data_IF_319731203695
#
_entry.id   IF_319731203695
#
_cell.length_a   1.000
_cell.length_b   1.000
_cell.length_c   1.000
_cell.angle_alpha   90.00
_cell.angle_beta   90.00
_cell.angle_gamma   90.00
#
_symmetry.space_group_name_H-M   'P 1'
#
loop_
_entity.id
_entity.type
_entity.pdbx_description
1 polymer ?
#
# COMPACT_ATOMS: atom_id res chain seq x y z
N UNK A 1 65.44 15.05 -50.93
CA UNK A 1 64.29 15.74 -49.88
C UNK A 1 63.08 15.49 -50.56
N UNK A 2 61.55 15.16 -49.49
CA UNK A 2 60.51 14.93 -49.92
C UNK A 2 59.56 14.30 -48.72
N UNK A 3 58.67 15.31 -48.48
CA UNK A 3 58.04 14.57 -46.50
C UNK A 3 56.70 14.17 -47.26
N UNK A 4 56.20 12.88 -46.03
CA UNK A 4 54.83 12.39 -46.52
C UNK A 4 54.59 11.52 -45.02
N UNK A 5 54.37 12.47 -44.33
CA UNK A 5 53.11 12.49 -43.51
C UNK A 5 52.74 11.27 -42.90
N UNK A 6 52.51 11.43 -41.22
CA UNK A 6 51.65 11.05 -40.42
C UNK A 6 50.34 10.74 -41.01
N UNK A 7 49.66 9.73 -40.49
CA UNK A 7 48.00 9.30 -40.29
C UNK A 7 47.71 8.78 -38.75
N UNK A 8 47.39 9.14 -38.06
CA UNK A 8 46.85 8.31 -36.56
C UNK A 8 45.27 7.84 -37.23
N UNK A 9 45.08 6.86 -36.85
CA UNK A 9 43.96 6.09 -36.78
C UNK A 9 43.13 6.04 -35.65
N UNK A 10 42.49 6.74 -35.38
CA UNK A 10 41.02 6.94 -34.67
C UNK A 10 39.93 6.11 -34.62
N UNK A 11 40.79 4.90 -33.89
CA UNK A 11 39.16 4.01 -33.91
C UNK A 11 37.93 4.28 -33.30
N UNK A 12 37.26 4.34 -34.00
CA UNK A 12 35.61 5.07 -33.22
C UNK A 12 34.81 3.51 -32.22
N UNK A 13 35.17 3.64 -31.14
CA UNK A 13 34.64 2.93 -30.34
C UNK A 13 32.65 3.04 -29.95
N UNK A 14 31.86 2.34 -31.28
CA UNK A 14 30.60 2.54 -31.31
C UNK A 14 29.83 1.84 -29.84
N UNK A 15 30.09 2.77 -28.54
CA UNK A 15 29.19 2.89 -27.86
C UNK A 15 27.88 2.63 -27.83
N UNK A 16 27.19 1.14 -28.00
CA UNK A 16 25.43 1.22 -27.84
C UNK A 16 25.00 1.31 -26.45
N UNK A 17 24.76 2.63 -26.14
CA UNK A 17 23.75 2.82 -25.37
C UNK A 17 22.52 2.67 -25.37
N UNK A 18 22.53 1.44 -24.45
CA UNK A 18 21.30 0.87 -24.23
C UNK A 18 20.42 1.49 -23.62
N UNK A 19 19.83 2.70 -23.74
CA UNK A 19 18.86 3.51 -22.86
C UNK A 19 17.29 2.51 -22.52
N UNK A 20 17.87 2.19 -20.96
CA UNK A 20 16.80 1.57 -20.09
C UNK A 20 15.87 1.98 -19.96
N UNK A 21 14.87 1.44 -21.05
CA UNK A 21 13.73 2.20 -20.65
C UNK A 21 13.03 1.77 -19.58
N UNK A 22 12.29 2.91 -18.68
CA UNK A 22 11.73 2.08 -17.28
C UNK A 22 10.73 1.53 -17.64
N UNK A 23 10.97 0.68 -17.01
CA UNK A 23 9.70 -0.52 -17.14
C UNK A 23 8.49 -0.21 -16.52
N UNK A 24 7.65 0.12 -16.74
CA UNK A 24 6.17 0.79 -16.60
C UNK A 24 6.37 -0.05 -15.01
N UNK A 25 5.88 0.08 -13.85
CA UNK A 25 5.72 -1.24 -12.64
C UNK A 25 4.44 -1.14 -13.50
N UNK A 26 4.05 -2.44 -13.15
CA UNK A 26 2.72 -3.15 -13.19
C UNK A 26 1.87 -2.96 -12.38
N UNK A 27 0.91 -2.24 -12.67
CA UNK A 27 -0.19 -1.45 -11.32
C UNK A 27 -1.20 -2.78 -11.28
N UNK A 28 -0.95 -3.28 -9.56
CA UNK A 28 -1.96 -4.24 -9.16
C UNK A 28 -3.18 -4.12 -8.79
N UNK A 29 -4.19 -4.66 -8.18
CA UNK A 29 -5.24 -3.90 -7.67
C UNK A 29 -5.29 -4.94 -5.90
N UNK A 30 -5.98 -3.95 -5.67
CA UNK A 30 -5.86 -4.79 -4.14
C UNK A 30 -8.10 -4.57 -3.04
N UNK A 31 -8.11 -5.37 -3.22
CA UNK A 31 -9.77 -5.62 -2.29
C UNK A 31 -9.66 -5.88 -1.00
N UNK A 32 -10.20 -5.08 0.12
CA UNK A 32 -9.95 -5.12 1.39
C UNK A 32 -11.52 -4.83 1.94
N UNK A 33 -11.37 -5.49 3.32
CA UNK A 33 -11.99 -5.23 4.13
C UNK A 33 -11.70 -5.18 5.72
N UNK A 34 -12.39 -4.12 6.78
CA UNK A 34 -11.81 -3.83 8.50
C UNK A 34 -13.24 -3.90 8.83
N UNK A 35 -13.56 -4.61 10.16
CA UNK A 35 -14.04 -4.79 11.16
C UNK A 35 -13.76 -3.77 12.15
N UNK A 36 -14.70 -3.19 12.77
CA UNK A 36 -14.81 -1.76 14.15
C UNK A 36 -15.86 -1.81 15.01
N UNK A 37 -15.63 -2.68 16.01
CA UNK A 37 -17.33 -3.23 16.65
C UNK A 37 -18.02 -4.09 15.93
N UNK A 38 -19.32 -3.58 15.99
CA UNK A 38 -20.32 -4.08 15.04
C UNK A 38 -20.29 -3.77 13.37
N UNK A 39 -19.48 -2.78 13.25
CA UNK A 39 -19.38 -2.46 11.98
C UNK A 39 -18.61 -2.48 10.85
N UNK A 40 -18.81 -2.54 9.69
CA UNK A 40 -17.50 -2.91 8.84
C UNK A 40 -17.64 -2.28 7.84
N UNK A 41 -16.60 -2.03 6.52
CA UNK A 41 -16.34 -1.51 5.86
C UNK A 41 -15.67 -2.25 4.61
N UNK A 42 -15.70 -2.21 3.56
CA UNK A 42 -15.17 -3.33 2.53
C UNK A 42 -15.02 -1.93 1.25
N UNK A 43 -14.13 -2.61 0.12
CA UNK A 43 -13.87 -1.70 -0.88
C UNK A 43 -13.06 -2.87 -1.75
N UNK A 44 -12.89 -2.46 -2.91
CA UNK A 44 -12.88 -3.44 -4.29
C UNK A 44 -11.83 -2.42 -5.42
N UNK A 45 -10.96 -3.29 -5.89
CA UNK A 45 -10.37 -3.10 -7.39
C UNK A 45 -9.42 -1.37 -6.64
N UNK A 46 -8.84 -1.17 -5.19
CA UNK A 46 -8.17 0.16 -5.13
C UNK A 46 -6.81 -0.34 -5.90
N UNK A 47 -6.17 0.51 -6.18
CA UNK A 47 -4.73 0.70 -7.21
C UNK A 47 -3.68 0.03 -6.45
N UNK A 48 -2.61 0.13 -7.21
CA UNK A 48 -1.61 -0.57 -6.27
C UNK A 48 0.07 -0.14 -7.31
N UNK A 49 0.98 0.27 -6.65
CA UNK A 49 2.09 0.84 -7.05
C UNK A 49 2.85 -0.49 -8.00
N UNK A 50 2.42 -1.84 -7.66
CA UNK A 50 3.23 -2.72 -8.33
C UNK A 50 2.08 -3.93 -7.54
N UNK A 51 2.70 -5.37 -8.07
CA UNK A 51 2.19 -6.48 -7.71
C UNK A 51 2.60 -7.61 -6.68
N UNK A 52 2.03 -8.20 -5.76
CA UNK A 52 3.07 -8.66 -4.59
C UNK A 52 3.62 -10.13 -5.73
N UNK A 53 4.54 -10.26 -4.93
CA UNK A 53 5.39 -10.11 -4.00
C UNK A 53 6.57 -8.78 -3.67
N UNK A 54 6.19 -7.97 -4.67
CA UNK A 54 6.98 -6.95 -4.86
C UNK A 54 6.48 -5.79 -3.33
N UNK A 55 7.05 -5.11 -2.98
CA UNK A 55 6.79 -3.97 -1.96
C UNK A 55 6.33 -3.14 -2.80
N UNK A 56 4.86 -2.48 -2.67
CA UNK A 56 3.67 -1.78 -3.09
C UNK A 56 3.21 -0.77 -2.43
N UNK A 57 2.73 0.01 -2.56
CA UNK A 57 1.60 1.12 -1.89
C UNK A 57 0.66 1.20 -2.58
N UNK A 58 -0.48 1.53 -1.54
CA UNK A 58 -1.70 1.60 -1.65
C UNK A 58 -2.35 2.59 -2.50
N UNK A 59 -3.09 3.04 -3.69
CA UNK A 59 -3.20 4.52 -3.40
C UNK A 59 -4.74 5.19 -2.74
N UNK A 60 -4.51 5.42 -1.43
CA UNK A 60 -5.43 5.80 -0.92
C UNK A 60 -6.43 6.73 -1.25
N UNK A 61 -6.29 7.03 -2.40
CA UNK A 61 -7.55 8.08 -2.94
C UNK A 61 -8.59 7.01 -4.35
N UNK A 62 -7.87 5.81 -4.48
CA UNK A 62 -8.86 4.81 -5.20
C UNK A 62 -9.48 3.97 -3.93
N UNK A 63 -9.42 3.88 -3.08
CA UNK A 63 -10.37 3.72 -1.89
C UNK A 63 -11.29 4.02 -1.66
N UNK A 64 -12.49 3.80 -1.77
CA UNK A 64 -13.56 4.07 -1.50
C UNK A 64 -14.32 3.24 -0.83
N UNK A 65 -14.69 2.70 0.67
CA UNK A 65 -14.82 2.16 1.50
C UNK A 65 -16.63 2.19 1.21
N UNK A 66 -17.42 1.09 1.23
CA UNK A 66 -18.62 1.04 1.66
C UNK A 66 -18.64 0.68 3.21
N UNK A 67 -19.29 1.19 4.12
CA UNK A 67 -19.46 0.95 5.26
C UNK A 67 -20.61 0.10 5.46
N UNK A 68 -20.97 -0.71 6.76
CA UNK A 68 -22.10 -0.70 7.49
C UNK A 68 -22.47 -0.37 8.47
N UNK A 69 -23.21 -0.08 9.19
CA UNK A 69 -23.29 0.47 10.63
C UNK A 69 -23.71 2.30 10.83
N UNK A 70 -22.75 2.56 11.94
CA UNK A 70 -22.85 3.83 11.96
C UNK A 70 -21.88 4.88 11.52
N UNK A 71 -21.05 3.84 11.33
CA UNK A 71 -19.06 4.47 10.78
C UNK A 71 -19.21 4.94 9.13
N UNK A 72 -18.10 5.80 8.96
CA UNK A 72 -17.80 6.07 7.90
C UNK A 72 -15.60 5.79 8.10
N UNK A 73 -15.47 5.37 7.14
CA UNK A 73 -13.82 5.29 7.00
C UNK A 73 -13.06 5.62 5.65
N UNK A 74 -12.15 5.66 6.17
CA UNK A 74 -11.31 6.27 4.79
C UNK A 74 -10.05 6.17 5.32
N UNK A 75 -8.66 5.46 4.11
CA UNK A 75 -7.72 6.08 4.48
C UNK A 75 -7.11 7.28 3.98
N UNK A 76 -6.02 8.03 4.87
CA UNK A 76 -5.57 9.34 5.04
C UNK A 76 -3.98 9.26 3.97
N UNK A 77 -3.51 8.25 3.93
CA UNK A 77 -2.06 7.80 3.56
C UNK A 77 -1.71 6.82 2.63
N UNK A 78 -1.45 6.57 1.61
CA UNK A 78 -0.46 5.35 1.16
C UNK A 78 -0.09 5.06 1.69
N UNK A 79 -0.70 3.68 2.06
CA UNK A 79 0.29 2.77 2.92
C UNK A 79 1.21 2.01 2.30
N UNK A 80 2.02 1.39 3.03
CA UNK A 80 3.29 0.60 2.26
C UNK A 80 2.93 -0.78 2.77
N UNK A 81 3.18 -1.67 1.77
CA UNK A 81 2.93 -3.38 2.18
C UNK A 81 4.07 -4.29 1.49
N UNK A 82 4.42 -4.55 2.53
CA UNK A 82 5.72 -5.64 2.61
C UNK A 82 5.62 -6.83 2.27
N UNK A 83 6.08 -8.10 1.44
CA UNK A 83 5.52 -9.44 1.70
C UNK A 83 6.49 -9.64 2.41
N UNK A 84 6.17 -11.39 2.95
CA UNK A 84 7.51 -12.16 3.16
C UNK A 84 6.78 -13.60 2.87
N UNK A 85 7.31 -14.01 1.38
CA UNK A 85 6.75 -15.08 1.20
C UNK A 85 6.97 -16.74 2.19
N UNK A 86 7.70 -16.69 2.64
CA UNK A 86 8.31 -17.31 3.66
C UNK A 86 7.63 -17.54 4.57
N UNK A 87 7.32 -16.43 5.65
CA UNK A 87 6.44 -16.49 6.79
C UNK A 87 4.66 -16.77 6.23
N UNK A 88 4.37 -15.99 4.75
CA UNK A 88 3.72 -16.01 4.35
C UNK A 88 2.79 -14.98 5.23
N UNK A 89 3.27 -13.62 5.16
CA UNK A 89 3.05 -12.12 5.51
C UNK A 89 3.08 -11.33 4.62
N UNK A 90 2.25 -10.15 5.39
CA UNK A 90 2.25 -8.92 4.70
C UNK A 90 1.95 -8.53 5.61
N UNK A 91 2.60 -6.94 5.74
CA UNK A 91 2.83 -6.09 7.01
C UNK A 91 3.30 -4.46 6.06
N UNK A 92 2.60 -3.88 7.06
CA UNK A 92 2.55 -2.14 6.70
C UNK A 92 2.68 -1.36 7.87
N UNK A 93 3.72 -0.75 8.12
CA UNK A 93 4.37 0.13 9.37
C UNK A 93 3.51 1.49 9.98
N UNK A 94 2.44 1.48 8.81
CA UNK A 94 1.57 2.69 9.43
C UNK A 94 0.69 2.66 8.60
N UNK A 95 -0.76 2.88 9.12
CA UNK A 95 -1.84 3.11 7.85
C UNK A 95 -2.63 3.72 9.11
N UNK A 96 -3.33 4.83 8.31
CA UNK A 96 -3.54 6.36 8.51
C UNK A 96 -5.35 6.08 8.42
N UNK A 97 -6.13 6.37 9.24
CA UNK A 97 -7.40 6.30 8.49
C UNK A 97 -8.11 7.41 9.21
N UNK A 98 -9.17 7.54 8.76
CA UNK A 98 -10.30 8.56 9.32
C UNK A 98 -11.64 7.75 9.23
N UNK A 99 -12.27 7.82 10.67
CA UNK A 99 -13.35 7.64 10.87
C UNK A 99 -14.42 8.60 11.55
N UNK A 100 -15.83 8.57 10.79
CA UNK A 100 -16.66 9.42 11.49
C UNK A 100 -18.09 8.64 12.41
N UNK A 101 -18.07 8.97 13.66
CA UNK A 101 -18.81 8.55 14.29
C UNK A 101 -19.89 9.66 14.80
N UNK A 102 -21.59 10.06 15.12
CA UNK A 102 -22.43 10.65 15.17
C UNK A 102 -22.01 12.09 14.51
N UNK A 103 -21.39 12.23 13.54
CA UNK A 103 -21.11 13.05 12.85
C UNK A 103 -19.61 14.16 13.04
N UNK A 104 -19.07 13.53 13.78
CA UNK A 104 -17.55 13.95 14.22
C UNK A 104 -16.76 12.83 13.38
N UNK A 105 -15.94 13.74 12.41
CA UNK A 105 -14.67 13.11 12.46
C UNK A 105 -13.30 13.17 13.04
N UNK A 106 -12.91 11.56 13.63
CA UNK A 106 -11.62 11.71 14.35
C UNK A 106 -10.74 10.49 13.51
N UNK A 107 -9.25 11.05 13.42
CA UNK A 107 -8.72 10.73 12.76
C UNK A 107 -7.58 9.24 13.55
N UNK A 108 -7.21 8.33 12.44
CA UNK A 108 -6.21 7.23 14.10
C UNK A 108 -5.21 6.67 13.25
N UNK A 109 -4.24 6.48 13.67
CA UNK A 109 -3.50 5.60 13.08
C UNK A 109 -3.07 4.40 13.56
N UNK A 110 -3.35 3.45 12.66
CA UNK A 110 -2.47 1.61 12.97
C UNK A 110 -0.95 1.50 12.78
N UNK A 111 -0.09 1.20 13.99
CA UNK A 111 1.28 0.95 13.41
C UNK A 111 1.48 -0.58 13.71
N UNK A 112 2.94 -0.80 13.10
CA UNK A 112 3.21 -2.28 12.44
C UNK A 112 2.24 -3.22 12.96
N UNK A 113 1.26 -3.16 11.45
CA UNK A 113 0.14 -3.79 11.28
C UNK A 113 0.31 -5.12 9.75
N UNK A 114 0.11 -6.06 10.94
CA UNK A 114 0.45 -7.92 10.30
C UNK A 114 -0.49 -8.62 9.77
N UNK A 115 -0.72 -9.22 8.25
CA UNK A 115 -1.69 -9.37 7.93
C UNK A 115 -1.09 -11.53 7.50
N UNK A 116 -1.30 -12.37 7.71
CA UNK A 116 -1.63 -13.78 7.37
C UNK A 116 -1.78 -13.91 6.34
N UNK A 117 -1.27 -14.46 5.31
CA UNK A 117 -1.52 -15.28 3.95
C UNK A 117 -2.69 -16.41 4.51
N UNK A 118 -3.71 -16.42 3.44
CA UNK A 118 -4.56 -17.57 3.58
C UNK A 118 -4.26 -18.63 2.39
N UNK A 119 -3.45 -19.60 2.80
CA UNK A 119 -3.49 -21.17 1.98
C UNK A 119 -2.04 -20.30 1.10
N UNK A 120 -2.46 -20.55 -0.12
CA UNK A 120 -1.73 -20.25 -1.24
C UNK A 120 -2.33 -19.18 -2.09
N UNK A 121 -3.17 -18.17 -1.62
CA UNK A 121 -3.78 -17.61 -2.51
C UNK A 121 -2.83 -15.99 -1.90
N UNK A 122 -3.03 -14.85 -2.93
CA UNK A 122 -2.51 -13.71 -2.37
C UNK A 122 -3.70 -12.99 -1.68
N UNK A 123 -4.79 -13.54 -0.55
CA UNK A 123 -5.55 -13.37 0.58
C UNK A 123 -4.63 -13.28 1.40
N UNK A 124 -4.82 -11.86 2.49
CA UNK A 124 -4.12 -11.50 3.64
C UNK A 124 -5.35 -11.74 4.80
N UNK A 125 -5.26 -12.01 5.84
CA UNK A 125 -6.27 -11.71 7.04
C UNK A 125 -5.52 -11.28 8.47
N UNK A 126 -5.69 -10.23 9.13
CA UNK A 126 -5.12 -10.36 9.82
C UNK A 126 -5.92 -9.12 11.45
N UNK A 127 -5.51 -8.64 12.24
CA UNK A 127 -6.67 -8.29 13.25
C UNK A 127 -6.00 -9.11 14.83
N UNK A 128 -6.75 -8.68 15.81
CA UNK A 128 -7.20 -7.02 16.29
C UNK A 128 -5.84 -6.27 16.26
N UNK A 129 -6.28 -5.07 15.81
CA UNK A 129 -4.79 -3.98 15.44
C UNK A 129 -5.59 -3.00 16.43
N UNK A 130 -5.06 -2.53 16.76
CA UNK A 130 -4.99 -0.42 17.95
C UNK A 130 -4.92 0.47 17.04
N UNK A 131 -5.68 1.07 16.64
CA UNK A 131 -5.67 2.53 16.39
C UNK A 131 -5.54 3.39 17.48
N UNK A 132 -4.64 3.91 17.24
CA UNK A 132 -4.52 5.53 17.91
C UNK A 132 -5.06 6.41 17.62
N UNK A 133 -6.03 7.48 18.34
CA UNK A 133 -5.79 9.00 18.15
C UNK A 133 -4.93 9.83 17.48
N UNK A 134 -5.36 9.81 16.73
CA UNK A 134 -4.07 11.45 16.17
C UNK A 134 -4.85 12.94 15.78
N UNK A 135 -5.86 13.10 15.84
CA UNK A 135 -6.94 13.89 15.44
C UNK A 135 -8.03 14.05 15.68
N UNK A 136 -8.77 15.00 16.12
CA UNK A 136 -10.48 14.93 16.46
C UNK A 136 -10.85 15.55 17.95
N UNK A 137 -12.42 15.27 17.68
CA UNK A 137 -12.85 16.38 19.17
C UNK A 137 -12.54 15.23 20.66
N UNK A 138 -12.93 15.62 21.30
CA UNK A 138 -12.75 15.39 23.07
C UNK A 138 -13.91 13.87 22.86
N UNK A 139 -14.85 14.10 22.02
CA UNK A 139 -15.86 13.13 21.78
C UNK A 139 -15.36 11.71 21.16
N UNK A 140 -13.82 12.10 20.40
CA UNK A 140 -13.45 10.55 19.64
C UNK A 140 -12.59 9.79 20.81
N UNK A 141 -13.26 8.57 20.93
CA UNK A 141 -12.14 7.98 21.50
C UNK A 141 -10.76 7.96 21.21
N UNK A 142 -9.84 7.61 22.31
CA UNK A 142 -8.42 7.77 22.27
C UNK A 142 -7.59 6.91 21.17
N UNK A 143 -8.49 5.42 21.77
CA UNK A 143 -7.32 4.37 20.78
C UNK A 143 -8.94 3.72 20.21
N UNK A 144 -8.93 3.04 19.24
CA UNK A 144 -9.76 2.13 18.17
C UNK A 144 -9.44 0.77 18.03
N UNK A 145 -10.12 0.11 18.11
CA UNK A 145 -10.05 -1.65 18.18
C UNK A 145 -10.53 -1.98 16.50
N UNK A 146 -9.60 -2.10 15.63
CA UNK A 146 -9.93 -3.17 14.23
C UNK A 146 -10.18 -4.53 14.62
N UNK A 147 -11.18 -5.33 14.63
CA UNK A 147 -11.42 -6.21 15.36
C UNK A 147 -10.64 -7.54 14.28
N UNK A 148 -10.84 -7.33 13.02
CA UNK A 148 -10.51 -8.04 12.00
C UNK A 148 -10.16 -7.07 10.82
N UNK A 149 -9.54 -7.37 10.23
CA UNK A 149 -9.16 -6.47 8.61
C UNK A 149 -9.06 -7.82 7.50
N UNK A 150 -9.01 -7.20 6.33
CA UNK A 150 -8.57 -8.58 4.82
C UNK A 150 -7.81 -7.67 3.90
N UNK A 151 -6.72 -7.94 3.15
CA UNK A 151 -6.63 -7.73 1.89
C UNK A 151 -6.60 -8.77 1.09
N UNK A 152 -6.96 -8.41 -0.23
CA UNK A 152 -7.15 -9.65 -1.40
C UNK A 152 -6.33 -8.77 -2.59
N UNK A 153 -4.97 -9.09 -2.89
CA UNK A 153 -4.68 -8.96 -4.28
C UNK A 153 -4.68 -9.54 -4.96
N UNK A 154 -4.92 -9.32 -6.33
CA UNK A 154 -5.15 -9.42 -7.58
C UNK A 154 -4.41 -9.07 -8.55
#
# INVERSE_FOLDING_TARGET
MNPTRLLVGIAAVAGSVLLAVPAYAATGQVDGNITVGDSSCSWTNATTSDVPANTLTIDHTTVHPTCTGSITAGLTNDPTVTFDDTAGTASAPEVDVNGSELGQTCSYKATDVTYTRQGTTRNYTGGPFTANLTDGSFLCPKTETVSAASLAFH
#
